data_IF_568930760334
#
_entry.id   IF_568930760334
#
_cell.length_a   1.000
_cell.length_b   1.000
_cell.length_c   1.000
_cell.angle_alpha   90.00
_cell.angle_beta   90.00
_cell.angle_gamma   90.00
#
_symmetry.space_group_name_H-M   'P 1'
#
loop_
_entity.id
_entity.type
_entity.pdbx_description
1 polymer ?
#
# COMPACT_ATOMS: atom_id res chain seq x y z
N UNK A 1 57.24 -11.81 -4.80
CA UNK A 1 56.94 -12.01 -2.71
C UNK A 1 56.85 -10.53 -2.47
N UNK A 2 55.42 -10.31 -2.76
CA UNK A 2 55.05 -8.74 -1.71
C UNK A 2 54.89 -8.97 -0.13
N UNK A 3 55.54 -8.15 0.07
CA UNK A 3 55.77 -8.51 1.79
C UNK A 3 54.44 -7.99 2.43
N UNK A 4 53.76 -8.99 2.85
CA UNK A 4 52.27 -7.87 3.72
C UNK A 4 52.16 -6.98 4.10
N UNK A 5 51.85 -5.66 3.42
CA UNK A 5 51.65 -4.41 4.66
C UNK A 5 51.53 -4.37 5.61
N UNK A 6 52.58 -4.46 6.75
CA UNK A 6 52.79 -4.13 8.50
C UNK A 6 52.10 -2.49 8.80
N UNK A 7 51.23 -2.19 7.19
CA UNK A 7 50.05 -1.38 7.79
C UNK A 7 48.84 -1.52 8.69
N UNK A 8 48.58 -1.08 10.22
CA UNK A 8 47.31 -1.88 10.22
C UNK A 8 45.77 -1.32 9.73
N UNK A 9 46.30 -0.36 9.29
CA UNK A 9 44.75 0.44 8.85
C UNK A 9 44.34 -0.55 7.41
N UNK A 10 45.78 -1.22 6.40
CA UNK A 10 45.40 -2.02 5.67
C UNK A 10 45.05 -3.31 6.02
N UNK A 11 45.57 -3.66 7.39
CA UNK A 11 45.10 -5.16 7.46
C UNK A 11 43.34 -5.19 7.85
N UNK A 12 43.21 -4.14 8.59
CA UNK A 12 41.58 -3.42 9.23
C UNK A 12 41.06 -3.72 7.88
N UNK A 13 41.06 -2.91 7.06
CA UNK A 13 40.40 -2.54 5.44
C UNK A 13 39.85 -4.28 4.85
N UNK A 14 41.49 -4.87 4.85
CA UNK A 14 41.00 -6.15 4.41
C UNK A 14 39.80 -7.21 5.66
N UNK A 15 40.06 -6.63 6.25
CA UNK A 15 39.28 -7.44 7.03
C UNK A 15 37.67 -6.76 7.20
N UNK A 16 37.36 -5.78 7.50
CA UNK A 16 35.96 -5.24 6.72
C UNK A 16 35.69 -5.60 5.31
N UNK A 17 36.54 -5.52 4.62
CA UNK A 17 36.35 -6.22 3.49
C UNK A 17 36.09 -7.42 3.01
N UNK A 18 36.60 -8.33 3.72
CA UNK A 18 36.02 -9.76 3.67
C UNK A 18 34.79 -10.20 4.44
N UNK A 19 34.86 -9.42 5.37
CA UNK A 19 33.33 -9.55 6.32
C UNK A 19 32.18 -8.98 5.50
N UNK A 20 32.14 -7.89 5.08
CA UNK A 20 31.15 -7.42 3.44
C UNK A 20 30.70 -8.38 2.77
N UNK A 21 31.95 -9.02 1.81
CA UNK A 21 32.03 -9.89 0.95
C UNK A 21 31.15 -11.34 0.94
N UNK A 22 31.69 -11.87 2.16
CA UNK A 22 30.39 -12.91 2.87
C UNK A 22 29.27 -12.36 3.21
N UNK A 23 28.83 -11.41 3.82
CA UNK A 23 27.73 -11.56 4.14
C UNK A 23 27.04 -10.99 2.80
N UNK A 24 27.65 -9.88 1.59
CA UNK A 24 26.81 -10.26 0.40
C UNK A 24 26.54 -11.56 -0.53
N UNK A 25 27.37 -12.29 -0.23
CA UNK A 25 27.19 -13.83 -1.35
C UNK A 25 26.20 -14.51 -0.51
N UNK A 26 26.08 -14.38 1.21
CA UNK A 26 25.03 -15.03 1.89
C UNK A 26 23.86 -14.35 1.92
N UNK A 27 23.86 -12.99 1.65
CA UNK A 27 22.43 -12.20 1.30
C UNK A 27 22.23 -12.55 -0.32
N UNK A 28 23.14 -12.50 -1.50
CA UNK A 28 22.98 -13.50 -2.90
C UNK A 28 22.04 -14.74 -2.62
N UNK A 29 22.47 -15.27 -2.12
CA UNK A 29 21.88 -16.83 -1.73
C UNK A 29 20.71 -16.33 -1.17
N UNK A 30 20.64 -16.12 -0.09
CA UNK A 30 18.79 -15.90 0.21
C UNK A 30 18.15 -15.10 -1.07
N UNK A 31 18.11 -14.29 -1.29
CA UNK A 31 17.89 -13.73 -2.41
C UNK A 31 17.13 -14.77 -3.59
N UNK A 32 17.89 -16.04 -3.83
CA UNK A 32 17.42 -16.64 -4.76
C UNK A 32 16.75 -17.65 -3.81
N UNK A 33 16.67 -17.84 -2.47
CA UNK A 33 15.82 -19.07 -1.88
C UNK A 33 14.11 -18.93 -1.93
N UNK A 34 13.69 -19.93 -2.41
CA UNK A 34 12.33 -20.17 -2.39
C UNK A 34 11.35 -19.36 -1.64
N UNK A 35 11.64 -18.81 -0.44
CA UNK A 35 10.83 -18.52 0.54
C UNK A 35 11.29 -17.03 0.17
N UNK A 36 12.21 -16.22 -0.26
CA UNK A 36 12.16 -14.78 -0.52
C UNK A 36 11.81 -14.46 -1.57
N UNK A 37 12.01 -15.60 -2.84
CA UNK A 37 11.06 -15.26 -3.95
C UNK A 37 9.42 -15.61 -3.59
N UNK A 38 8.97 -15.81 -3.28
CA UNK A 38 7.64 -16.26 -2.36
C UNK A 38 7.01 -14.80 -2.13
N UNK A 39 7.88 -14.51 -1.15
CA UNK A 39 7.73 -12.70 -0.39
C UNK A 39 7.89 -11.88 -1.40
N UNK A 40 9.02 -11.75 -2.28
CA UNK A 40 8.77 -11.15 -3.96
C UNK A 40 7.22 -11.07 -4.39
N UNK A 41 6.97 -12.60 -5.14
CA UNK A 41 5.79 -12.50 -5.66
C UNK A 41 4.70 -12.50 -4.92
N UNK A 42 4.49 -12.41 -3.65
CA UNK A 42 3.14 -12.16 -2.89
C UNK A 42 3.32 -10.50 -3.28
N UNK A 43 4.24 -9.69 -3.09
CA UNK A 43 4.06 -8.25 -3.28
C UNK A 43 3.46 -8.11 -4.75
N UNK A 44 4.13 -8.62 -5.72
CA UNK A 44 3.89 -8.65 -7.66
C UNK A 44 2.67 -9.06 -7.27
N UNK A 45 1.76 -10.11 -6.85
CA UNK A 45 0.09 -10.06 -6.45
C UNK A 45 -0.13 -9.36 -6.12
N UNK A 46 -0.42 -8.15 -5.17
CA UNK A 46 -1.17 -7.55 -4.38
C UNK A 46 -1.12 -6.02 -5.41
N UNK A 47 0.53 -6.10 -6.26
CA UNK A 47 -0.08 -4.63 -7.44
C UNK A 47 -0.63 -4.62 -8.15
N UNK A 48 -0.85 -6.43 -8.80
CA UNK A 48 -1.23 -6.96 -10.02
C UNK A 48 -2.81 -6.55 -9.57
N UNK A 49 -3.14 -7.35 -8.55
CA UNK A 49 -4.74 -7.41 -7.93
C UNK A 49 -5.19 -6.35 -7.98
N UNK A 50 -4.37 -5.50 -7.30
CA UNK A 50 -5.22 -3.96 -6.85
C UNK A 50 -4.96 -2.94 -8.28
N UNK A 51 -4.07 -2.97 -9.15
CA UNK A 51 -4.75 -2.33 -10.63
C UNK A 51 -5.49 -3.15 -10.75
N UNK A 52 -5.75 -3.67 -11.11
CA UNK A 52 -6.68 -4.93 -11.92
C UNK A 52 -8.17 -4.27 -11.28
N UNK A 53 -8.65 -4.03 -10.43
CA UNK A 53 -9.76 -3.26 -9.50
C UNK A 53 -9.74 -1.66 -9.77
N UNK A 54 -8.80 -0.99 -9.74
CA UNK A 54 -8.49 0.18 -9.98
C UNK A 54 -8.64 0.46 -11.58
N UNK A 55 -8.45 -0.30 -12.48
CA UNK A 55 -8.57 -0.48 -14.00
C UNK A 55 -10.16 -0.62 -14.51
N UNK A 56 -10.96 -1.71 -13.39
CA UNK A 56 -12.34 -2.07 -13.58
C UNK A 56 -12.63 -0.82 -13.36
N UNK A 57 -12.31 0.08 -11.83
CA UNK A 57 -13.02 1.44 -11.43
C UNK A 57 -13.57 1.82 -12.80
N UNK A 58 -12.07 2.14 -13.22
CA UNK A 58 -11.78 3.23 -14.50
C UNK A 58 -12.65 3.29 -15.77
N UNK A 59 -12.30 1.73 -15.97
CA UNK A 59 -13.11 1.09 -17.25
C UNK A 59 -14.65 1.38 -17.10
N UNK A 60 -15.39 1.27 -16.19
CA UNK A 60 -16.66 1.49 -15.83
C UNK A 60 -17.34 2.80 -15.75
N UNK A 61 -15.98 3.45 -15.17
CA UNK A 61 -16.62 4.89 -14.88
C UNK A 61 -16.77 5.51 -16.21
N UNK A 62 -16.46 5.13 -17.44
CA UNK A 62 -16.51 5.33 -18.72
C UNK A 62 -18.15 6.17 -18.89
N UNK A 63 -18.75 4.38 -18.45
CA UNK A 63 -20.26 4.53 -18.94
C UNK A 63 -21.30 6.02 -18.75
N UNK A 64 -20.38 7.04 -17.30
CA UNK A 64 -21.09 8.05 -16.98
C UNK A 64 -19.73 8.89 -16.97
N UNK A 65 -19.77 9.91 -18.10
CA UNK A 65 -19.20 10.40 -18.02
C UNK A 65 -18.76 11.58 -17.75
N UNK A 66 -20.04 12.79 -16.80
CA UNK A 66 -19.84 13.28 -15.77
C UNK A 66 -19.89 12.89 -14.17
N UNK A 67 -19.96 11.87 -13.79
CA UNK A 67 -19.52 10.98 -12.69
C UNK A 67 -18.10 11.07 -12.90
N UNK A 68 -17.45 10.64 -13.85
CA UNK A 68 -16.08 10.53 -14.06
C UNK A 68 -15.29 11.39 -14.22
N UNK A 69 -16.33 12.46 -14.86
CA UNK A 69 -14.98 13.87 -14.88
C UNK A 69 -15.50 14.30 -13.51
N UNK A 70 -16.24 14.52 -12.60
CA UNK A 70 -16.24 14.82 -11.35
C UNK A 70 -15.65 14.02 -10.18
N UNK A 71 -15.15 12.59 -10.43
CA UNK A 71 -14.70 12.24 -8.72
C UNK A 71 -12.91 12.18 -8.75
N UNK A 72 -11.90 12.72 -7.96
CA UNK A 72 -11.08 12.69 -8.22
C UNK A 72 -10.41 11.37 -7.55
N UNK A 73 -11.33 10.70 -6.76
CA UNK A 73 -10.55 9.41 -6.58
C UNK A 73 -10.24 8.64 -7.73
N UNK A 74 -11.05 8.69 -8.82
CA UNK A 74 -10.97 8.07 -10.31
C UNK A 74 -9.96 8.53 -11.03
N UNK A 75 -9.79 9.86 -10.97
CA UNK A 75 -8.73 10.88 -11.62
C UNK A 75 -7.36 11.14 -11.42
N UNK A 76 -7.37 10.28 -10.09
CA UNK A 76 -5.50 9.96 -9.72
C UNK A 76 -5.53 8.61 -9.72
N UNK A 77 -6.20 7.89 -10.05
CA UNK A 77 -6.52 6.54 -10.24
C UNK A 77 -4.34 6.01 -10.35
N UNK A 78 -4.06 6.50 -11.80
CA UNK A 78 -2.72 6.61 -12.35
C UNK A 78 -1.75 6.53 -10.81
N UNK A 79 -2.06 7.30 -10.15
CA UNK A 79 -1.28 8.31 -8.70
C UNK A 79 -0.85 7.67 -8.06
N UNK A 80 -1.81 6.43 -7.45
CA UNK A 80 -2.67 5.33 -6.61
C UNK A 80 -1.54 4.27 -6.99
N UNK A 81 -1.96 3.76 -8.60
CA UNK A 81 -0.95 3.11 -9.39
C UNK A 81 0.60 2.86 -9.26
N UNK A 82 1.09 3.92 -9.32
CA UNK A 82 2.34 4.71 -9.41
C UNK A 82 2.50 4.23 -8.04
N UNK A 83 2.43 4.72 -7.23
CA UNK A 83 2.77 4.55 -5.52
C UNK A 83 2.64 3.33 -5.31
N UNK A 84 1.89 2.59 -5.47
CA UNK A 84 1.77 1.19 -5.29
C UNK A 84 2.86 0.39 -6.10
N UNK A 85 2.99 0.27 -7.49
CA UNK A 85 4.08 0.19 -8.06
C UNK A 85 5.91 0.29 -7.28
N UNK A 86 5.90 1.96 -7.14
CA UNK A 86 7.30 2.14 -6.39
C UNK A 86 7.03 1.59 -4.93
N UNK A 87 6.47 1.23 -4.42
CA UNK A 87 6.02 0.39 -3.03
C UNK A 87 6.84 -0.93 -3.15
N UNK A 88 5.83 -1.63 -4.08
CA UNK A 88 6.56 -3.04 -4.59
C UNK A 88 8.32 -3.30 -5.24
N UNK A 89 9.00 -1.93 -6.25
CA UNK A 89 10.22 -1.92 -6.76
C UNK A 89 11.02 -1.35 -4.73
N UNK A 90 10.67 -0.83 -4.13
CA UNK A 90 11.71 -0.57 -2.88
C UNK A 90 11.32 -1.49 -1.92
N UNK A 91 10.31 -2.76 -1.65
CA UNK A 91 9.75 -3.78 -1.08
C UNK A 91 10.86 -4.68 -1.74
N UNK A 92 10.69 -5.09 -2.73
CA UNK A 92 11.75 -5.98 -3.69
C UNK A 92 13.23 -5.91 -3.55
N UNK A 93 13.54 -4.42 -3.52
CA UNK A 93 14.94 -4.16 -3.10
C UNK A 93 15.69 -4.09 -1.76
N UNK A 94 14.66 -4.24 -0.82
CA UNK A 94 15.17 -4.15 0.25
C UNK A 94 15.22 -2.84 1.18
N UNK A 95 14.05 -1.55 0.40
CA UNK A 95 14.21 -0.27 0.38
C UNK A 95 13.20 -0.06 1.41
N UNK A 96 12.95 -0.51 2.64
CA UNK A 96 11.45 -0.53 3.34
C UNK A 96 11.34 0.29 3.60
N UNK A 97 12.34 1.50 4.30
CA UNK A 97 12.17 2.45 4.75
C UNK A 97 11.58 3.75 3.92
N UNK A 98 12.02 3.63 2.29
CA UNK A 98 11.27 4.10 1.12
C UNK A 98 9.92 3.84 1.18
N UNK A 99 9.41 2.25 1.08
CA UNK A 99 8.60 1.93 0.92
C UNK A 99 7.71 2.44 1.79
N UNK A 100 8.06 2.45 3.31
CA UNK A 100 7.00 2.95 4.39
C UNK A 100 6.48 4.32 4.25
N UNK A 101 7.52 5.22 3.55
CA UNK A 101 6.99 6.39 3.23
C UNK A 101 6.10 6.42 1.64
N UNK A 102 6.31 5.47 0.64
CA UNK A 102 5.30 5.67 -0.04
C UNK A 102 4.06 5.11 0.43
N UNK A 103 4.10 4.33 1.36
CA UNK A 103 2.67 3.50 1.65
C UNK A 103 2.05 4.87 2.72
N UNK A 104 2.86 5.00 3.62
CA UNK A 104 2.37 6.47 3.81
C UNK A 104 1.32 7.15 3.12
N UNK A 105 1.82 8.06 1.79
CA UNK A 105 1.81 8.53 0.55
C UNK A 105 0.84 7.99 -0.01
N UNK A 106 0.43 6.47 -0.15
CA UNK A 106 -1.14 5.54 -0.68
C UNK A 106 -2.18 6.18 -0.15
N UNK A 107 -1.94 5.92 1.29
CA UNK A 107 -2.66 5.85 2.23
C UNK A 107 -3.54 6.99 2.48
N UNK A 108 -2.70 7.83 2.61
CA UNK A 108 -3.28 9.66 2.22
C UNK A 108 -3.94 10.22 1.46
N UNK A 109 -3.15 9.57 0.27
CA UNK A 109 -3.50 10.29 -0.71
C UNK A 109 -5.07 9.75 -1.05
N UNK A 110 -5.27 8.45 -1.10
CA UNK A 110 -6.59 7.74 -1.28
C UNK A 110 -7.77 8.46 -0.07
N UNK A 111 -7.30 8.41 1.05
CA UNK A 111 -8.29 9.11 2.28
C UNK A 111 -9.09 10.61 1.56
N UNK A 112 -7.90 11.19 1.33
CA UNK A 112 -8.18 12.42 1.20
C UNK A 112 -8.87 12.55 -0.37
N UNK A 113 -8.52 11.82 -1.34
CA UNK A 113 -9.48 12.06 -2.64
C UNK A 113 -11.16 11.54 -2.50
N UNK A 114 -10.73 9.95 -1.75
CA UNK A 114 -12.68 9.98 -0.81
C UNK A 114 -13.44 10.97 -0.20
N UNK A 115 -12.50 11.48 0.86
CA UNK A 115 -12.96 12.70 1.43
C UNK A 115 -13.63 13.56 0.84
N UNK A 116 -12.77 14.31 -0.54
CA UNK A 116 -12.96 15.44 -1.34
C UNK A 116 -14.58 15.20 -2.52
N UNK A 117 -14.28 13.85 -2.79
CA UNK A 117 -15.23 13.22 -3.38
C UNK A 117 -16.78 13.15 -2.50
N UNK A 118 -17.03 12.71 -1.41
CA UNK A 118 -17.75 12.86 0.04
C UNK A 118 -18.60 14.39 -0.33
N UNK A 119 -18.10 15.43 0.21
CA UNK A 119 -17.66 16.69 0.52
C UNK A 119 -18.32 17.41 -0.66
N UNK A 120 -18.39 17.03 -1.80
CA UNK A 120 -18.31 17.91 -2.88
C UNK A 120 -18.80 16.86 -4.05
N UNK A 121 -19.79 16.24 -3.57
CA UNK A 121 -20.12 14.85 -4.91
C UNK A 121 -19.97 15.07 -6.52
N UNK A 122 -20.49 16.31 -6.69
CA UNK A 122 -21.19 16.43 -8.20
C UNK A 122 -20.42 17.83 -8.44
N UNK A 123 -19.28 18.05 -7.62
CA UNK A 123 -18.31 19.38 -8.21
C UNK A 123 -17.37 19.16 -8.87
N UNK A 124 -16.68 20.10 -9.60
CA UNK A 124 -15.53 19.48 -10.80
C UNK A 124 -14.90 19.71 -9.70
N UNK A 125 -13.37 18.68 -10.30
CA UNK A 125 -11.74 18.30 -9.85
C UNK A 125 -11.55 19.59 -9.58
N UNK A 126 -11.52 20.44 -10.42
CA UNK A 126 -11.13 21.86 -9.92
C UNK A 126 -11.11 22.50 -8.31
N UNK A 127 -12.27 22.34 -8.13
CA UNK A 127 -12.53 22.97 -6.69
C UNK A 127 -12.45 21.70 -5.63
N UNK A 128 -12.52 20.23 -6.10
CA UNK A 128 -12.14 19.95 -5.08
C UNK A 128 -10.35 19.62 -4.80
N UNK A 129 -9.87 20.40 -5.83
CA UNK A 129 -8.18 20.36 -5.61
C UNK A 129 -7.85 21.88 -4.62
N UNK A 130 -8.83 23.13 -5.06
CA UNK A 130 -9.03 24.22 -3.60
C UNK A 130 -9.44 23.78 -1.93
N UNK A 131 -10.08 22.39 -2.41
CA UNK A 131 -9.89 21.53 -0.75
C UNK A 131 -8.86 21.20 -0.23
N UNK A 132 -7.76 20.53 -1.35
CA UNK A 132 -6.85 19.68 -1.10
C UNK A 132 -6.13 20.98 -0.57
N UNK A 133 -5.60 22.11 -0.60
CA UNK A 133 -4.89 22.73 -0.87
C UNK A 133 -5.34 23.56 0.51
N UNK A 134 -6.06 23.92 0.91
CA UNK A 134 -7.19 24.24 2.00
C UNK A 134 -6.68 23.59 3.12
N UNK A 135 -6.61 22.39 2.86
CA UNK A 135 -6.59 21.45 4.13
C UNK A 135 -4.86 21.41 4.68
N UNK A 136 -4.50 22.84 4.08
CA UNK A 136 -2.74 23.38 4.56
C UNK A 136 -2.54 22.77 5.85
N UNK A 137 -3.07 23.04 6.99
CA UNK A 137 -3.52 23.02 8.58
C UNK A 137 -4.00 21.54 8.98
N UNK A 138 -5.02 21.38 8.44
CA UNK A 138 -5.92 20.55 8.87
C UNK A 138 -5.49 19.00 9.39
N UNK A 139 -5.85 18.78 10.53
CA UNK A 139 -4.76 17.28 10.94
C UNK A 139 -5.30 15.94 10.26
N UNK A 140 -4.61 15.19 9.67
CA UNK A 140 -4.81 14.33 9.05
C UNK A 140 -6.15 13.34 9.29
N UNK A 141 -6.10 13.56 10.91
CA UNK A 141 -7.16 12.87 11.63
C UNK A 141 -8.59 13.47 11.72
N UNK A 142 -8.17 14.87 11.60
CA UNK A 142 -10.03 15.42 11.18
C UNK A 142 -10.46 14.75 9.80
N UNK A 143 -9.64 14.86 8.61
CA UNK A 143 -10.54 14.23 7.64
C UNK A 143 -10.91 12.87 7.88
N UNK A 144 -9.98 12.48 8.37
CA UNK A 144 -10.23 11.02 8.55
C UNK A 144 -11.87 10.88 9.40
N UNK A 145 -11.89 11.49 10.31
CA UNK A 145 -13.44 11.57 11.73
C UNK A 145 -14.23 12.36 10.43
N UNK A 146 -14.17 12.99 9.62
CA UNK A 146 -15.03 13.41 8.27
C UNK A 146 -15.63 12.39 7.66
N UNK A 147 -15.02 11.30 7.40
CA UNK A 147 -15.56 10.54 6.51
C UNK A 147 -17.19 9.63 6.35
N UNK A 148 -17.35 9.41 5.61
CA UNK A 148 -19.08 8.75 5.68
C UNK A 148 -18.99 7.54 4.85
N UNK A 149 -19.03 6.16 5.80
CA UNK A 149 -19.06 4.84 4.63
C UNK A 149 -20.06 4.76 4.70
N UNK A 150 -20.85 4.47 3.23
CA UNK A 150 -21.89 4.00 2.69
C UNK A 150 -21.99 2.66 2.58
N UNK A 151 -20.72 2.30 1.89
CA UNK A 151 -20.71 0.48 1.28
C UNK A 151 -20.48 0.00 2.45
N UNK A 152 -19.41 0.10 3.29
CA UNK A 152 -18.62 -0.48 4.54
C UNK A 152 -19.36 -0.78 5.61
N UNK A 153 -19.38 -2.16 6.05
CA UNK A 153 -20.65 -2.18 7.07
C UNK A 153 -20.81 -1.44 8.29
N UNK A 154 -21.38 -1.20 9.03
CA UNK A 154 -21.34 -0.15 10.06
C UNK A 154 -20.82 -1.31 11.52
N UNK A 155 -20.03 -2.36 11.13
CA UNK A 155 -19.14 -2.62 12.57
C UNK A 155 -17.78 -2.68 12.25
N UNK A 156 -17.66 -3.11 10.86
CA UNK A 156 -16.30 -2.52 10.01
C UNK A 156 -16.08 -0.83 10.44
N UNK A 157 -17.14 0.18 10.26
CA UNK A 157 -16.88 1.63 9.62
C UNK A 157 -16.80 2.13 11.47
N UNK A 158 -17.44 1.22 12.38
CA UNK A 158 -17.12 2.27 14.10
C UNK A 158 -15.42 1.51 14.27
N UNK A 159 -14.65 1.03 13.68
CA UNK A 159 -13.20 0.37 13.64
C UNK A 159 -12.23 1.21 12.83
N UNK A 160 -13.23 1.91 11.79
CA UNK A 160 -11.87 2.34 10.63
C UNK A 160 -11.19 3.58 10.84
N UNK A 161 -11.67 5.15 11.81
CA UNK A 161 -10.45 6.05 12.17
C UNK A 161 -9.69 5.38 12.80
N UNK A 162 -10.27 4.59 14.06
CA UNK A 162 -8.38 4.10 14.54
C UNK A 162 -7.71 3.33 13.74
N UNK A 163 -8.25 2.36 13.17
CA UNK A 163 -7.13 1.44 12.31
C UNK A 163 -6.82 2.34 11.42
N UNK A 164 -7.02 3.41 10.27
CA UNK A 164 -6.48 4.51 9.72
C UNK A 164 -5.42 4.96 10.35
N UNK A 165 -6.03 5.70 11.31
CA UNK A 165 -4.43 6.54 12.15
C UNK A 165 -3.60 5.78 12.60
N UNK A 166 -3.80 4.91 13.30
CA UNK A 166 -2.77 4.00 13.60
C UNK A 166 -1.52 3.56 12.64
N UNK A 167 -2.39 3.15 11.75
CA UNK A 167 -1.39 2.70 10.53
C UNK A 167 -1.40 3.92 9.72
N UNK A 168 -1.41 5.33 9.68
CA UNK A 168 -0.87 6.06 9.50
C UNK A 168 0.25 7.01 10.34
N UNK A 169 -0.17 6.65 11.56
CA UNK A 169 0.74 6.93 12.71
C UNK A 169 2.41 6.30 12.58
N UNK A 170 1.64 4.61 12.37
CA UNK A 170 3.02 4.22 12.60
C UNK A 170 4.00 4.14 10.67
N UNK A 171 3.06 4.59 9.71
CA UNK A 171 3.76 4.72 8.59
C UNK A 171 4.75 6.17 8.58
N UNK A 172 4.23 7.14 9.21
CA UNK A 172 4.86 8.15 9.70
C UNK A 172 6.55 8.35 10.40
N UNK A 173 6.58 7.13 10.79
CA UNK A 173 7.10 7.45 11.95
C UNK A 173 9.06 7.14 10.96
N UNK A 174 8.75 6.66 9.90
CA UNK A 174 9.87 6.94 9.34
C UNK A 174 10.13 8.03 8.13
N UNK A 175 9.16 8.90 8.10
CA UNK A 175 9.57 10.30 7.52
C UNK A 175 10.21 11.38 7.80
N UNK A 176 10.87 11.30 9.01
CA UNK A 176 11.93 12.08 9.49
C UNK A 176 12.95 11.22 10.45
N UNK A 177 14.16 12.46 10.10
CA UNK A 177 15.04 11.36 11.15
C UNK A 177 14.41 11.39 12.46
N UNK A 178 14.21 10.81 13.19
CA UNK A 178 13.72 10.35 14.99
C UNK A 178 15.08 9.56 15.61
N UNK A 179 15.11 9.42 16.99
CA UNK A 179 16.23 9.36 18.05
C UNK A 179 15.49 7.40 17.87
N UNK A 180 14.22 7.15 17.76
CA UNK A 180 13.76 5.97 17.83
C UNK A 180 14.06 5.82 16.58
N UNK A 181 13.58 5.80 15.01
CA UNK A 181 14.15 5.19 13.57
C UNK A 181 15.74 5.39 13.52
N UNK A 182 16.79 6.17 13.94
CA UNK A 182 17.85 6.33 13.78
C UNK A 182 18.93 5.49 14.96
N UNK A 183 18.10 4.98 16.04
CA UNK A 183 18.30 4.11 17.26
C UNK A 183 18.27 2.78 16.71
N UNK A 184 17.00 2.17 15.83
CA UNK A 184 16.57 1.39 15.28
C UNK A 184 18.06 0.72 14.08
N UNK A 185 18.45 1.67 13.30
CA UNK A 185 19.32 1.48 11.99
C UNK A 185 20.65 1.16 13.10
N UNK A 186 20.81 1.63 13.83
CA UNK A 186 22.07 2.02 14.72
C UNK A 186 22.54 0.17 15.36
N UNK A 187 21.29 0.00 15.64
CA UNK A 187 21.10 -1.49 16.51
C UNK A 187 21.03 -2.47 15.26
N UNK A 188 20.85 -2.66 14.13
CA UNK A 188 20.42 -3.49 12.85
C UNK A 188 22.14 -3.16 12.83
N UNK A 189 22.79 -1.91 12.35
CA UNK A 189 24.47 -1.43 12.22
C UNK A 189 25.27 -2.59 12.34
N UNK A 190 25.26 -2.47 14.17
CA UNK A 190 25.94 -3.19 15.33
C UNK A 190 25.79 -4.68 14.80
N UNK A 191 24.36 -5.08 14.43
CA UNK A 191 24.09 -6.72 14.35
C UNK A 191 24.75 -7.05 12.99
N UNK A 192 25.41 -6.12 11.61
CA UNK A 192 25.80 -6.25 10.73
C UNK A 192 25.00 -6.47 9.56
N UNK A 193 23.38 -5.54 9.69
CA UNK A 193 22.65 -5.66 9.60
C UNK A 193 22.23 -4.51 8.27
N UNK A 194 22.64 -3.98 7.23
CA UNK A 194 22.65 -3.43 6.53
C UNK A 194 21.52 -2.71 5.70
N UNK A 195 21.06 -1.86 5.05
CA UNK A 195 20.15 -1.46 4.06
C UNK A 195 20.67 -2.36 2.94
N UNK A 196 19.66 -3.35 2.09
CA UNK A 196 19.35 -4.03 1.14
C UNK A 196 19.89 -5.40 1.59
N UNK A 197 19.93 -5.74 2.64
CA UNK A 197 19.96 -7.05 3.59
C UNK A 197 18.90 -7.83 4.14
N UNK A 198 17.60 -7.13 4.31
CA UNK A 198 16.62 -7.86 4.67
C UNK A 198 15.91 -9.28 4.32
N UNK A 199 16.23 -9.85 5.48
CA UNK A 199 15.21 -11.14 5.29
C UNK A 199 14.29 -11.36 4.92
N UNK A 200 13.59 -12.86 4.60
CA UNK A 200 12.28 -13.14 4.34
C UNK A 200 11.45 -12.44 5.36
N UNK A 201 11.28 -12.44 6.58
CA UNK A 201 10.54 -12.32 7.66
C UNK A 201 10.39 -10.75 7.55
N UNK A 202 11.75 -9.87 7.00
CA UNK A 202 11.33 -8.28 7.32
C UNK A 202 10.35 -8.38 5.68
N UNK A 203 10.16 -8.93 4.67
CA UNK A 203 9.87 -9.09 3.37
C UNK A 203 8.16 -9.66 3.79
N UNK A 204 7.71 -9.87 4.73
CA UNK A 204 6.72 -10.13 5.14
C UNK A 204 5.73 -9.48 6.11
N UNK A 205 6.31 -8.83 6.60
CA UNK A 205 6.13 -7.79 7.35
C UNK A 205 5.54 -6.49 6.78
N UNK A 206 6.09 -6.44 5.80
CA UNK A 206 6.12 -5.46 4.98
C UNK A 206 4.63 -5.28 3.68
N UNK A 207 5.08 -6.69 3.02
CA UNK A 207 3.83 -7.44 2.61
C UNK A 207 2.68 -7.29 3.47
N UNK A 208 2.30 -7.34 4.53
CA UNK A 208 0.92 -7.43 5.74
C UNK A 208 0.78 -5.53 5.70
N UNK A 209 1.75 -5.18 6.02
CA UNK A 209 1.27 -3.57 5.75
C UNK A 209 1.13 -3.05 5.02
N UNK A 210 1.30 -3.36 3.89
CA UNK A 210 0.81 -2.90 2.43
C UNK A 210 0.07 -3.46 2.02
N UNK A 211 -0.52 -4.95 2.18
CA UNK A 211 -2.08 -5.58 1.77
C UNK A 211 -2.62 -4.47 2.69
N UNK A 212 -2.48 -4.17 3.99
CA UNK A 212 -3.36 -3.22 4.42
C UNK A 212 -3.95 -2.12 4.18
N UNK A 213 -2.55 -1.11 3.85
CA UNK A 213 -2.62 -0.08 3.00
C UNK A 213 -3.89 -0.42 1.60
N UNK A 214 -3.47 -1.22 0.76
CA UNK A 214 -4.12 -1.68 -0.20
C UNK A 214 -5.65 -1.79 0.04
N UNK A 215 -6.13 -2.40 1.00
CA UNK A 215 -7.08 -2.71 1.48
C UNK A 215 -8.14 -0.72 1.61
N UNK A 216 -7.67 -0.38 2.42
CA UNK A 216 -8.26 0.69 2.69
C UNK A 216 -8.08 1.64 1.44
N UNK A 217 -6.97 1.91 0.95
CA UNK A 217 -6.87 2.57 -0.44
C UNK A 217 -8.05 2.09 -1.76
N UNK A 218 -8.23 0.30 -2.00
CA UNK A 218 -9.03 -0.04 -2.87
C UNK A 218 -10.73 0.51 -2.06
N UNK A 219 -11.22 0.32 -0.66
CA UNK A 219 -12.05 0.86 0.04
C UNK A 219 -12.39 2.11 -0.03
N UNK A 220 -11.48 3.15 -0.10
CA UNK A 220 -11.80 4.73 -0.46
C UNK A 220 -12.07 4.86 -2.12
N UNK A 221 -11.20 3.96 -3.08
CA UNK A 221 -12.12 3.95 -4.33
C UNK A 221 -13.29 3.58 -4.29
N UNK A 222 -13.80 2.33 -3.95
CA UNK A 222 -14.84 1.88 -3.74
C UNK A 222 -16.07 2.88 -2.96
N UNK A 223 -15.63 3.21 -2.19
CA UNK A 223 -17.01 3.99 -1.38
C UNK A 223 -17.30 5.38 -2.16
N UNK A 224 -16.07 5.98 -3.16
CA UNK A 224 -16.27 7.13 -3.67
C UNK A 224 -17.26 6.84 -4.75
N UNK A 225 -17.21 5.99 -5.47
CA UNK A 225 -17.54 4.74 -6.47
C UNK A 225 -19.39 4.81 -6.67
N UNK A 226 -19.45 4.98 -8.09
CA UNK A 226 -21.59 4.55 -7.74
C UNK A 226 -21.60 2.88 -7.31
N UNK A 227 -22.74 2.72 -6.38
CA UNK A 227 -22.88 1.26 -5.86
C UNK A 227 -23.12 0.44 -7.03
N UNK A 228 -24.45 1.12 -8.19
CA UNK A 228 -24.94 0.20 -9.07
C UNK A 228 -23.49 -0.35 -9.85
N UNK A 229 -22.75 0.83 -10.22
CA UNK A 229 -21.94 0.09 -11.40
C UNK A 229 -20.54 -0.77 -10.65
N UNK A 230 -20.63 -0.47 -9.32
CA UNK A 230 -19.88 -1.05 -8.23
C UNK A 230 -20.11 -2.44 -8.31
N UNK A 231 -21.71 -2.76 -7.88
CA UNK A 231 -21.79 -4.18 -8.25
C UNK A 231 -21.45 -4.53 -9.64
N UNK A 232 -21.37 -4.82 -10.55
CA UNK A 232 -20.85 -5.48 -12.26
C UNK A 232 -19.51 -5.49 -11.91
N UNK A 233 -18.45 -4.82 -11.53
CA UNK A 233 -17.41 -5.07 -11.04
C UNK A 233 -16.67 -6.07 -10.14
N UNK A 234 -17.75 -5.73 -9.19
CA UNK A 234 -17.55 -7.52 -8.10
C UNK A 234 -17.68 -8.95 -8.68
N UNK A 235 -18.95 -8.29 -9.50
CA UNK A 235 -19.81 -9.29 -9.79
C UNK A 235 -18.94 -10.17 -11.38
N UNK A 236 -18.73 -9.10 -11.96
CA UNK A 236 -17.95 -9.75 -13.21
C UNK A 236 -16.31 -9.63 -14.03
N UNK A 237 -16.00 -8.79 -12.72
CA UNK A 237 -14.52 -8.77 -12.94
C UNK A 237 -13.45 -9.28 -11.91
N UNK A 238 -13.78 -9.02 -10.39
CA UNK A 238 -13.47 -9.15 -9.07
C UNK A 238 -13.85 -11.06 -8.93
N UNK A 239 -15.02 -11.35 -8.71
CA UNK A 239 -15.29 -12.53 -8.40
C UNK A 239 -14.82 -13.70 -9.26
N UNK A 240 -14.78 -13.20 -10.88
CA UNK A 240 -14.46 -14.52 -12.19
C UNK A 240 -12.96 -14.39 -11.53
N UNK A 241 -12.34 -13.78 -10.63
CA UNK A 241 -10.88 -13.67 -9.98
C UNK A 241 -10.67 -14.64 -9.09
N UNK A 242 -10.65 -15.93 -8.59
CA UNK A 242 -11.02 -16.40 -7.80
C UNK A 242 -10.00 -16.95 -6.63
N UNK A 243 -9.10 -15.79 -7.20
CA UNK A 243 -7.29 -16.02 -6.74
C UNK A 243 -7.24 -14.06 -5.89
N UNK A 244 -7.93 -13.29 -6.70
CA UNK A 244 -7.92 -11.97 -6.27
C UNK A 244 -7.41 -11.59 -4.75
N UNK A 245 -6.51 -10.72 -4.21
CA UNK A 245 -6.09 -11.05 -3.20
C UNK A 245 -6.64 -10.36 -1.80
N UNK A 246 -7.57 -9.42 -2.50
CA UNK A 246 -8.29 -8.70 -1.25
C UNK A 246 -9.66 -9.25 -0.92
N UNK A 247 -10.13 -10.34 -1.97
CA UNK A 247 -11.49 -10.94 -1.27
C UNK A 247 -11.53 -11.49 0.05
N UNK A 248 -10.73 -11.78 0.78
CA UNK A 248 -10.41 -11.68 2.05
C UNK A 248 -10.07 -10.37 3.02
N UNK A 249 -10.14 -9.28 2.29
CA UNK A 249 -9.28 -8.43 3.43
C UNK A 249 -10.23 -7.72 3.82
N UNK A 250 -10.38 -7.23 4.99
CA UNK A 250 -11.93 -6.91 6.25
C UNK A 250 -12.53 -5.54 5.19
N UNK A 251 -11.62 -4.56 4.77
CA UNK A 251 -12.73 -3.31 3.79
C UNK A 251 -13.40 -4.21 2.73
N UNK A 252 -12.37 -4.51 1.96
CA UNK A 252 -12.99 -5.31 0.79
C UNK A 252 -14.40 -6.16 1.08
N UNK A 253 -13.97 -7.04 1.80
CA UNK A 253 -14.96 -8.29 2.19
C UNK A 253 -16.56 -7.46 2.72
N UNK A 254 -16.29 -6.37 3.31
CA UNK A 254 -17.01 -5.86 4.02
C UNK A 254 -18.17 -5.28 3.03
N UNK A 255 -17.62 -4.47 1.92
CA UNK A 255 -17.82 -4.09 0.88
C UNK A 255 -18.47 -4.90 -0.06
N UNK A 256 -18.05 -5.96 0.05
CA UNK A 256 -18.71 -7.52 -1.11
C UNK A 256 -19.83 -7.44 -0.65
N UNK A 257 -19.79 -7.86 0.72
CA UNK A 257 -20.81 -8.28 1.32
C UNK A 257 -22.37 -7.47 0.94
N UNK A 258 -22.20 -6.12 0.58
CA UNK A 258 -23.36 -5.25 -0.12
C UNK A 258 -23.44 -5.49 -1.47
N UNK A 259 -23.00 -6.14 -2.08
CA UNK A 259 -23.75 -7.07 -3.44
C UNK A 259 -23.53 -8.01 -3.63
N UNK A 260 -24.24 -8.67 -2.00
CA UNK A 260 -24.75 -10.11 -2.13
C UNK A 260 -25.86 -11.11 -3.29
N UNK A 261 -25.68 -10.94 -4.92
CA UNK A 261 -26.55 -11.81 -5.20
C UNK A 261 -25.94 -13.45 -5.52
N UNK A 262 -25.38 -13.68 -4.68
CA UNK A 262 -24.62 -14.84 -4.67
C UNK A 262 -25.89 -16.01 -4.42
N UNK A 263 -26.82 -15.55 -3.84
CA UNK A 263 -27.75 -16.71 -3.77
C UNK A 263 -28.73 -16.28 -4.95
N UNK A 264 -28.54 -15.38 -5.69
CA UNK A 264 -29.49 -15.53 -7.68
C UNK A 264 -28.75 -16.49 -8.44
N UNK A 265 -27.34 -16.67 -8.00
CA UNK A 265 -26.66 -17.05 -8.92
C UNK A 265 -26.18 -18.69 -8.59
N UNK A 266 -26.58 -19.50 -8.04
CA UNK A 266 -26.86 -20.79 -7.40
C UNK A 266 -27.91 -21.48 -8.75
N UNK A 267 -27.04 -22.51 -9.26
CA UNK A 267 -27.88 -22.96 -10.24
C UNK A 267 -28.90 -23.79 -9.06
N UNK A 268 -30.26 -24.10 -9.99
CA UNK A 268 -31.42 -24.41 -9.30
C UNK A 268 -31.11 -25.98 -8.93
N UNK A 269 -31.59 -26.37 -7.18
CA UNK A 269 -31.01 -27.38 -7.00
C UNK A 269 -31.83 -28.68 -7.67
#
# INVERSE_FOLDING_TARGET
>A
MTEPSDDPLAQHLAEIVQTRQAAMDAHAALRQSQPFLNACRRTETLVGDYGLALNAISLMSTRSPTFEAARLSIRIADLLIESAVATMAHIREGLLNPAHREMRFLLEASIKAWWCDSVEPEGEVERKLDFLDDLGAARFRDIVDGLRPRLIAAEEAAGLVHKVTNLYKKLSTRVHASTGGVGVDLRRFERGQYVGFEGVGDLNKANAQFAEVLDISLACAFEAFDGGLLGDIFVQVLDDHPKWAFHKTPLVRSISSHFDYKAERQPPR
#
